data_IF_446634449263
#
_entry.id   IF_446634449263
#
_cell.length_a   1.000
_cell.length_b   1.000
_cell.length_c   1.000
_cell.angle_alpha   90.00
_cell.angle_beta   90.00
_cell.angle_gamma   90.00
#
_symmetry.space_group_name_H-M   'P 1'
#
loop_
_entity.id
_entity.type
_entity.pdbx_description
1 polymer ?
#
# COMPACT_ATOMS: atom_id res chain seq x y z
N UNK A 1 -9.56 23.46 -67.25
CA UNK A 1 -10.59 23.59 -65.95
C UNK A 1 -10.83 22.15 -65.32
N UNK A 2 -9.63 21.97 -64.91
CA UNK A 2 -10.09 20.16 -63.88
C UNK A 2 -10.39 20.60 -62.31
N UNK A 3 -11.34 20.17 -61.86
CA UNK A 3 -11.93 20.28 -60.52
C UNK A 3 -11.72 18.77 -60.11
N UNK A 4 -10.43 18.64 -59.73
CA UNK A 4 -10.96 17.69 -57.92
C UNK A 4 -11.38 17.62 -57.13
N UNK A 5 -12.27 16.68 -57.04
CA UNK A 5 -13.38 16.55 -55.79
C UNK A 5 -12.14 15.62 -54.60
N UNK A 6 -11.85 16.09 -53.50
CA UNK A 6 -10.94 16.07 -52.49
C UNK A 6 -12.47 15.20 -51.65
N UNK A 7 -12.77 13.67 -51.70
CA UNK A 7 -12.95 12.92 -50.51
C UNK A 7 -12.40 13.04 -49.18
N UNK A 8 -12.49 13.47 -48.29
CA UNK A 8 -11.98 13.44 -46.89
C UNK A 8 -12.60 11.86 -46.67
N UNK A 9 -11.53 11.07 -46.68
CA UNK A 9 -11.55 10.03 -45.37
C UNK A 9 -11.67 10.12 -44.18
N UNK A 10 -13.26 10.33 -43.51
CA UNK A 10 -12.96 10.47 -42.12
C UNK A 10 -12.73 8.78 -41.66
N UNK A 11 -11.33 9.10 -41.58
CA UNK A 11 -10.92 7.53 -40.58
C UNK A 11 -11.38 8.00 -39.46
N UNK A 12 -12.01 6.67 -39.14
CA UNK A 12 -12.24 6.34 -37.52
C UNK A 12 -11.14 6.44 -36.82
N UNK A 13 -11.52 7.10 -35.83
CA UNK A 13 -10.56 7.19 -34.35
C UNK A 13 -11.18 6.22 -33.76
N UNK A 14 -10.73 4.73 -33.79
CA UNK A 14 -10.04 4.15 -33.15
C UNK A 14 -9.40 4.91 -31.51
N UNK A 15 -10.65 5.16 -30.54
CA UNK A 15 -10.69 5.24 -29.65
C UNK A 15 -10.02 4.52 -28.78
N UNK A 16 -8.07 4.53 -28.75
CA UNK A 16 -7.52 3.86 -28.25
C UNK A 16 -7.38 4.22 -26.58
N UNK A 17 -8.03 3.51 -26.20
CA UNK A 17 -7.69 3.71 -24.50
C UNK A 17 -6.27 4.28 -24.26
N UNK A 18 -6.60 5.09 -23.38
CA UNK A 18 -5.60 5.75 -22.90
C UNK A 18 -4.06 4.43 -22.27
N UNK A 19 -3.04 4.37 -22.62
CA UNK A 19 -1.87 3.71 -22.16
C UNK A 19 -1.73 3.07 -20.90
N UNK A 20 -2.31 4.20 -19.88
CA UNK A 20 -2.81 3.64 -18.43
C UNK A 20 -3.75 3.22 -18.22
N UNK A 21 -4.91 3.51 -19.29
CA UNK A 21 -6.54 2.42 -18.15
C UNK A 21 -6.15 1.05 -19.05
N UNK A 22 -4.95 0.72 -19.80
CA UNK A 22 -4.88 -0.62 -20.42
C UNK A 22 -4.10 -1.18 -19.10
N UNK A 23 -3.07 -0.33 -18.77
CA UNK A 23 -2.49 -0.75 -17.78
C UNK A 23 -3.12 -1.32 -16.40
N UNK A 24 -3.87 -0.37 -15.88
CA UNK A 24 -4.69 -0.52 -15.08
C UNK A 24 -5.26 -1.82 -14.69
N UNK A 25 -6.23 -1.97 -16.08
CA UNK A 25 -7.51 -3.17 -15.81
C UNK A 25 -6.23 -4.55 -16.60
N UNK A 26 -5.21 -4.13 -16.75
CA UNK A 26 -4.04 -5.55 -16.92
C UNK A 26 -3.84 -6.05 -15.74
N UNK A 27 -3.86 -4.97 -14.46
CA UNK A 27 -3.39 -4.81 -13.47
C UNK A 27 -4.57 -5.27 -12.64
N UNK A 28 -5.76 -5.11 -12.35
CA UNK A 28 -6.76 -5.48 -12.29
C UNK A 28 -7.30 -7.25 -12.53
N UNK A 29 -6.93 -7.67 -13.61
CA UNK A 29 -7.00 -9.20 -14.28
C UNK A 29 -5.82 -9.76 -13.49
N UNK A 30 -4.84 -9.30 -13.75
CA UNK A 30 -3.85 -9.96 -13.51
C UNK A 30 -3.38 -10.74 -11.86
N UNK A 31 -3.83 -9.24 -10.70
CA UNK A 31 -4.39 -9.33 -9.42
C UNK A 31 -5.36 -10.78 -9.45
N UNK A 32 -6.61 -10.39 -9.74
CA UNK A 32 -7.18 -11.29 -9.44
C UNK A 32 -7.01 -12.59 -9.81
N UNK A 33 -6.46 -13.34 -11.05
CA UNK A 33 -5.75 -14.19 -11.67
C UNK A 33 -4.99 -15.01 -10.61
N UNK A 34 -3.82 -14.33 -9.53
CA UNK A 34 -3.34 -14.60 -8.34
C UNK A 34 -3.78 -14.85 -7.13
N UNK A 35 -5.17 -14.47 -7.29
CA UNK A 35 -5.85 -14.64 -6.13
C UNK A 35 -5.39 -13.59 -5.21
N UNK A 36 -4.85 -12.04 -5.60
CA UNK A 36 -4.40 -10.91 -5.00
C UNK A 36 -5.77 -10.20 -4.71
N UNK A 37 -5.57 -9.61 -3.21
CA UNK A 37 -6.63 -8.61 -3.06
C UNK A 37 -6.92 -7.16 -4.29
N UNK A 38 -7.93 -7.17 -4.86
CA UNK A 38 -8.70 -6.18 -5.61
C UNK A 38 -9.60 -5.06 -5.42
N UNK A 39 -10.16 -5.35 -4.20
CA UNK A 39 -11.28 -4.61 -4.08
C UNK A 39 -10.98 -3.11 -4.12
N UNK A 40 -9.85 -2.41 -3.46
CA UNK A 40 -9.22 -1.19 -2.89
C UNK A 40 -8.64 -0.57 -4.60
N UNK A 41 -7.91 -1.32 -5.51
CA UNK A 41 -7.86 -1.29 -6.77
C UNK A 41 -8.68 -1.10 -7.95
N UNK A 42 -10.03 -1.67 -6.91
CA UNK A 42 -11.47 -1.44 -8.27
C UNK A 42 -11.86 -0.16 -7.92
N UNK A 43 -11.88 0.35 -6.46
CA UNK A 43 -12.24 1.42 -5.99
C UNK A 43 -11.40 2.86 -6.70
N UNK A 44 -10.12 3.11 -7.42
CA UNK A 44 -9.46 4.19 -7.95
C UNK A 44 -10.05 3.75 -9.31
N UNK A 45 -10.39 5.29 -9.56
CA UNK A 45 -10.28 5.09 -11.07
C UNK A 45 -9.58 4.92 -12.13
N UNK A 46 -9.20 4.16 -13.08
CA UNK A 46 -8.28 3.73 -14.06
C UNK A 46 -7.45 5.12 -14.44
N UNK A 47 -8.34 5.86 -14.48
CA UNK A 47 -6.80 7.69 -14.89
C UNK A 47 -6.89 8.35 -14.01
N UNK A 48 -6.80 7.81 -12.45
CA UNK A 48 -6.80 8.95 -11.24
C UNK A 48 -4.89 8.44 -11.31
N UNK A 49 -4.63 6.96 -11.83
CA UNK A 49 -3.28 6.59 -11.52
C UNK A 49 -2.21 7.30 -12.93
N UNK A 50 -0.97 7.65 -12.96
CA UNK A 50 -0.32 7.56 -14.53
C UNK A 50 0.75 6.41 -14.47
N UNK A 51 1.03 6.00 -14.82
CA UNK A 51 2.13 4.60 -15.22
C UNK A 51 3.57 5.47 -15.78
N UNK A 52 4.49 5.46 -15.21
CA UNK A 52 5.31 5.85 -15.77
C UNK A 52 6.66 4.43 -15.87
N UNK A 53 7.56 4.41 -16.54
CA UNK A 53 8.94 3.63 -16.20
C UNK A 53 10.51 4.57 -16.78
N UNK A 54 10.87 4.25 -15.62
CA UNK A 54 12.00 4.63 -15.18
C UNK A 54 13.58 3.84 -14.36
N UNK A 55 14.45 4.07 -14.31
CA UNK A 55 15.51 3.27 -13.50
C UNK A 55 15.58 3.70 -12.27
N UNK A 56 14.36 2.63 -11.86
CA UNK A 56 14.22 2.73 -10.29
C UNK A 56 15.41 1.66 -9.90
N UNK A 57 16.77 2.57 -9.03
CA UNK A 57 17.85 1.59 -8.65
C UNK A 57 17.93 0.70 -7.48
N UNK A 58 16.54 1.31 -6.47
CA UNK A 58 16.15 0.50 -5.40
C UNK A 58 15.00 -0.16 -5.07
N UNK A 59 14.52 -0.30 -5.90
CA UNK A 59 12.91 -0.21 -5.84
C UNK A 59 12.27 -0.91 -6.70
N UNK A 60 11.10 -1.26 -6.74
CA UNK A 60 10.29 -2.01 -8.01
C UNK A 60 9.70 -0.63 -7.97
N UNK A 61 8.71 0.02 -7.33
CA UNK A 61 7.85 0.88 -8.03
C UNK A 61 7.79 1.96 -6.67
N UNK A 62 7.23 3.68 -7.18
CA UNK A 62 7.26 4.25 -6.41
C UNK A 62 6.48 5.47 -6.54
N UNK A 63 5.48 5.67 -5.83
CA UNK A 63 4.45 6.75 -5.71
C UNK A 63 4.37 7.58 -5.53
N UNK A 64 4.05 9.26 -5.85
CA UNK A 64 4.23 10.39 -6.31
C UNK A 64 3.11 10.77 -5.69
N UNK A 65 2.80 11.44 -4.61
CA UNK A 65 1.74 11.88 -3.30
C UNK A 65 1.50 13.69 -4.37
N UNK A 66 0.17 13.55 -4.81
CA UNK A 66 -0.11 15.25 -5.88
C UNK A 66 0.48 14.54 -7.37
N UNK A 67 1.13 13.93 -7.91
CA UNK A 67 1.14 13.81 -9.28
C UNK A 67 0.38 12.81 -9.41
N UNK A 68 -0.08 12.14 -8.95
CA UNK A 68 -0.88 10.86 -8.85
C UNK A 68 -0.09 10.06 -10.03
N UNK A 69 0.86 9.83 -9.68
CA UNK A 69 1.97 8.93 -10.72
C UNK A 69 2.75 7.93 -9.96
N UNK A 70 2.98 7.11 -10.83
CA UNK A 70 3.50 5.60 -10.15
C UNK A 70 4.69 5.60 -11.02
N UNK A 71 5.51 5.44 -10.90
CA UNK A 71 7.04 5.01 -11.31
C UNK A 71 7.53 3.61 -10.97
N UNK A 72 7.63 2.74 -12.44
CA UNK A 72 7.83 1.56 -12.34
C UNK A 72 9.21 0.92 -12.82
N UNK A 73 9.85 0.46 -11.71
CA UNK A 73 11.55 0.32 -12.43
C UNK A 73 11.45 -0.46 -13.66
N UNK A 74 11.86 0.07 -14.78
CA UNK A 74 12.54 -0.19 -15.83
C UNK A 74 12.42 -1.98 -15.79
N UNK A 75 12.86 -2.68 -14.96
CA UNK A 75 13.13 -4.02 -15.38
C UNK A 75 11.17 -4.73 -14.80
N UNK A 76 10.71 -4.36 -14.97
CA UNK A 76 8.85 -4.63 -14.42
C UNK A 76 8.44 -4.64 -15.60
N UNK A 77 8.87 -3.67 -16.36
CA UNK A 77 8.93 -3.54 -17.93
C UNK A 77 9.16 -4.99 -18.80
N UNK A 78 7.55 -4.87 -19.87
CA UNK A 78 7.93 -6.39 -20.85
C UNK A 78 9.62 -5.56 -21.57
N UNK A 79 9.81 -6.74 -21.63
CA UNK A 79 11.38 -6.64 -22.36
C UNK A 79 12.60 -5.63 -22.33
N UNK A 80 12.33 -4.92 -21.14
CA UNK A 80 12.42 -3.49 -21.16
C UNK A 80 12.52 -2.33 -21.21
N UNK A 81 11.30 -2.72 -22.21
CA UNK A 81 10.35 -1.73 -23.27
C UNK A 81 10.29 -0.35 -22.44
N UNK A 82 10.14 -0.15 -21.00
CA UNK A 82 9.10 0.79 -20.70
C UNK A 82 7.87 1.34 -21.06
N UNK A 83 7.46 0.28 -21.62
CA UNK A 83 5.85 0.91 -22.19
C UNK A 83 4.77 -0.21 -21.42
N UNK A 84 5.03 -1.47 -20.93
CA UNK A 84 3.77 -1.94 -20.97
C UNK A 84 4.62 -3.16 -19.52
N UNK A 85 3.79 -3.13 -18.20
CA UNK A 85 4.27 -4.13 -17.28
C UNK A 85 4.24 -5.45 -17.88
N UNK A 86 5.12 -6.30 -17.11
CA UNK A 86 5.15 -7.27 -17.16
C UNK A 86 4.15 -8.51 -16.69
N UNK A 87 3.82 -9.55 -16.95
CA UNK A 87 2.85 -10.09 -16.31
C UNK A 87 2.86 -10.50 -15.03
N UNK A 88 2.30 -10.26 -13.79
CA UNK A 88 2.02 -10.19 -12.46
C UNK A 88 2.70 -11.38 -12.09
N UNK A 89 2.08 -12.60 -13.05
CA UNK A 89 2.66 -14.07 -12.47
C UNK A 89 4.30 -13.97 -13.04
N UNK A 90 5.32 -13.77 -13.72
CA UNK A 90 6.31 -13.44 -13.89
C UNK A 90 7.33 -12.33 -12.83
N UNK A 91 6.32 -11.46 -12.04
CA UNK A 91 7.47 -10.88 -11.40
C UNK A 91 7.69 -11.55 -10.29
N UNK A 92 8.86 -11.76 -9.21
CA UNK A 92 8.96 -12.16 -7.93
C UNK A 92 8.58 -11.42 -7.13
N UNK A 93 7.96 -12.22 -5.90
CA UNK A 93 7.23 -11.97 -4.59
C UNK A 93 7.48 -10.64 -4.33
N UNK A 94 8.54 -10.35 -3.98
CA UNK A 94 8.88 -8.87 -3.55
C UNK A 94 8.65 -7.47 -4.61
N UNK A 95 8.81 -7.54 -5.47
CA UNK A 95 8.63 -7.13 -7.06
C UNK A 95 6.68 -6.53 -6.60
N UNK A 96 5.77 -7.60 -6.20
CA UNK A 96 4.50 -7.34 -6.20
C UNK A 96 4.27 -6.88 -4.95
N UNK A 97 4.97 -7.15 -3.80
CA UNK A 97 4.99 -7.08 -2.21
C UNK A 97 5.16 -5.27 -2.85
N UNK A 98 5.94 -4.38 -3.08
CA UNK A 98 6.52 -3.19 -3.22
C UNK A 98 5.36 -2.76 -4.38
N UNK A 99 4.90 -3.59 -5.62
CA UNK A 99 4.03 -3.10 -6.57
C UNK A 99 2.99 -2.95 -5.32
N UNK A 100 2.07 -3.47 -4.54
CA UNK A 100 1.26 -3.64 -3.85
C UNK A 100 0.99 -2.59 -2.29
N UNK A 101 2.31 -2.37 -1.85
CA UNK A 101 3.03 -1.11 -1.28
C UNK A 101 2.77 0.23 -1.76
N UNK A 102 3.17 0.34 -2.36
CA UNK A 102 2.65 1.94 -3.66
C UNK A 102 1.26 2.27 -4.31
N UNK A 103 0.61 0.80 -4.66
CA UNK A 103 -0.70 0.70 -5.15
C UNK A 103 -1.53 1.33 -4.15
N UNK A 104 -1.42 1.16 -2.50
CA UNK A 104 -2.19 1.10 -1.36
C UNK A 104 -1.83 3.02 -1.29
N UNK A 105 -0.64 3.23 -1.50
CA UNK A 105 -0.73 5.05 -1.19
C UNK A 105 -1.29 5.58 -1.98
N UNK A 106 -1.72 4.75 -3.62
CA UNK A 106 -2.38 5.91 -4.72
C UNK A 106 -3.86 5.51 -4.27
N UNK A 107 -4.70 4.40 -3.63
CA UNK A 107 -5.84 4.58 -3.01
C UNK A 107 -5.58 5.57 -2.11
N UNK A 108 -4.81 5.51 -1.04
CA UNK A 108 -5.05 6.85 -0.04
C UNK A 108 -5.48 8.07 -0.28
N UNK A 109 -4.57 8.36 -1.40
CA UNK A 109 -4.19 9.18 -2.47
C UNK A 109 -5.84 9.62 -2.93
N UNK A 110 -6.40 8.55 -3.93
CA UNK A 110 -8.02 8.80 -4.36
C UNK A 110 -9.05 9.42 -3.21
N UNK A 111 -8.96 8.61 -1.86
CA UNK A 111 -9.54 8.94 -0.85
C UNK A 111 -9.56 10.30 -0.35
N UNK A 112 -8.22 10.58 -0.15
CA UNK A 112 -8.22 12.18 0.04
C UNK A 112 -8.56 12.97 -0.91
N UNK A 113 -8.42 12.80 -1.86
CA UNK A 113 -8.32 13.66 -3.31
C UNK A 113 -10.17 13.45 -3.47
N UNK A 114 -10.60 12.24 -3.54
CA UNK A 114 -12.05 12.38 -3.49
C UNK A 114 -13.20 13.03 -2.51
N UNK A 115 -12.42 13.15 -0.95
CA UNK A 115 -13.00 13.59 0.12
C UNK A 115 -13.10 15.40 -0.24
N UNK A 116 -12.01 15.90 -0.84
CA UNK A 116 -12.35 17.26 -1.08
C UNK A 116 -12.80 17.59 -2.26
N UNK A 117 -13.90 16.63 -2.74
CA UNK A 117 -14.46 17.04 -4.01
C UNK A 117 -15.72 16.62 -4.07
N UNK A 118 -16.07 16.06 -3.02
CA UNK A 118 -17.01 15.64 -2.69
C UNK A 118 -17.48 14.98 -1.29
N UNK A 119 -18.36 15.84 -0.18
CA UNK A 119 -18.98 15.68 1.07
C UNK A 119 -19.69 14.19 1.19
N UNK A 120 -19.64 13.07 0.36
CA UNK A 120 -20.50 11.80 0.99
C UNK A 120 -18.84 11.35 0.81
N UNK A 121 -17.69 11.77 -0.23
CA UNK A 121 -16.26 10.85 0.27
C UNK A 121 -15.66 11.18 1.93
N UNK A 122 -16.01 12.15 1.89
CA UNK A 122 -15.47 12.45 3.66
C UNK A 122 -15.63 11.61 4.83
N UNK A 123 -16.87 10.76 3.91
CA UNK A 123 -17.18 10.33 4.99
C UNK A 123 -17.17 8.63 5.28
N UNK A 124 -16.00 8.23 4.15
CA UNK A 124 -15.79 6.84 3.62
C UNK A 124 -15.17 6.54 4.78
N UNK A 125 -15.52 5.72 5.48
CA UNK A 125 -14.70 4.73 6.49
C UNK A 125 -13.69 4.21 7.01
N UNK A 126 -12.78 4.08 5.59
CA UNK A 126 -11.44 3.61 5.68
C UNK A 126 -10.81 5.33 6.39
N UNK A 127 -11.09 6.38 5.75
CA UNK A 127 -10.37 7.14 5.44
C UNK A 127 -10.47 8.36 6.89
N UNK A 128 -11.77 8.46 7.35
CA UNK A 128 -12.35 8.70 8.74
C UNK A 128 -11.66 8.00 9.97
N UNK A 129 -11.04 6.50 9.71
CA UNK A 129 -10.99 5.65 10.39
C UNK A 129 -9.23 6.15 10.32
N UNK A 130 -8.50 6.55 9.45
CA UNK A 130 -7.19 6.39 9.34
C UNK A 130 -6.90 7.96 10.06
N UNK A 131 -7.64 9.05 9.50
CA UNK A 131 -7.26 10.18 10.55
C UNK A 131 -7.51 10.30 11.84
N UNK A 132 -8.47 9.21 12.43
CA UNK A 132 -8.21 9.18 13.94
C UNK A 132 -7.15 8.57 14.46
N UNK A 133 -6.43 7.68 13.27
CA UNK A 133 -5.28 6.98 13.75
C UNK A 133 -4.29 8.23 13.89
N UNK A 134 -4.08 8.86 12.70
CA UNK A 134 -3.32 9.84 12.68
C UNK A 134 -3.46 10.73 13.80
N UNK A 135 -4.52 11.43 14.07
CA UNK A 135 -4.30 12.25 15.50
C UNK A 135 -3.88 11.50 17.19
N UNK A 136 -4.35 10.17 16.57
CA UNK A 136 -3.87 9.71 18.24
C UNK A 136 -3.03 8.75 18.18
N UNK A 137 -2.65 7.81 17.39
CA UNK A 137 -1.75 6.68 17.49
C UNK A 137 -0.02 7.39 16.71
N UNK A 138 -0.26 8.35 15.59
CA UNK A 138 0.81 8.49 15.45
C UNK A 138 1.22 9.96 15.18
N UNK A 139 0.29 10.31 15.81
CA UNK A 139 0.56 12.09 16.45
C UNK A 139 2.15 12.39 17.63
N UNK A 140 1.76 10.86 17.84
CA UNK A 140 3.09 10.74 19.18
C UNK A 140 3.75 9.46 18.93
N UNK A 141 4.92 9.28 18.68
CA UNK A 141 4.89 8.27 18.28
C UNK A 141 6.65 7.55 18.65
N UNK A 142 6.82 6.59 18.90
CA UNK A 142 8.28 6.10 19.84
C UNK A 142 9.38 5.74 18.50
N UNK A 143 10.68 6.21 18.17
CA UNK A 143 11.33 6.35 16.94
C UNK A 143 12.38 5.72 17.90
N UNK A 144 13.35 4.84 16.72
CA UNK A 144 14.58 3.90 17.43
C UNK A 144 15.72 4.93 16.93
N UNK A 145 15.89 6.17 17.75
CA UNK A 145 16.96 7.51 17.08
C UNK A 145 18.28 6.68 16.34
N UNK A 146 18.96 6.29 16.64
CA UNK A 146 20.36 5.08 16.15
C UNK A 146 19.91 3.91 15.98
N UNK A 147 20.05 2.72 14.85
CA UNK A 147 20.29 1.90 14.16
C UNK A 147 20.67 1.08 15.25
N UNK A 148 22.09 1.39 15.83
CA UNK A 148 23.07 0.28 16.54
C UNK A 148 22.45 0.11 17.58
N UNK A 149 21.69 1.19 18.45
CA UNK A 149 21.19 1.53 19.77
C UNK A 149 19.27 0.99 19.71
N UNK A 150 19.28 -0.57 19.01
CA UNK A 150 17.67 -0.94 18.96
C UNK A 150 16.98 -0.64 19.80
N UNK A 151 17.46 -1.02 21.55
CA UNK A 151 16.68 -0.69 22.60
C UNK A 151 16.40 0.48 23.10
N UNK A 152 17.03 1.39 22.61
CA UNK A 152 16.68 3.19 22.74
C UNK A 152 15.52 3.41 22.36
N UNK A 153 14.76 3.69 22.71
CA UNK A 153 13.36 4.79 21.90
C UNK A 153 13.53 6.33 22.36
N UNK A 154 13.27 6.99 21.44
CA UNK A 154 12.68 8.86 21.63
C UNK A 154 11.22 9.21 21.39
N UNK A 155 10.61 9.41 21.87
CA UNK A 155 9.39 9.77 21.64
C UNK A 155 9.42 11.22 21.06
N UNK A 156 8.45 11.41 20.17
CA UNK A 156 8.43 12.04 19.10
C UNK A 156 6.96 12.86 18.71
N UNK A 157 6.36 14.19 18.88
CA UNK A 157 5.25 14.83 18.53
C UNK A 157 5.21 14.91 16.46
N UNK A 158 4.88 14.39 15.93
CA UNK A 158 4.86 14.43 14.67
C UNK A 158 3.69 15.79 14.26
N UNK A 159 4.49 16.47 13.23
CA UNK A 159 3.29 17.53 12.39
C UNK A 159 2.01 16.54 11.87
N UNK A 160 0.60 17.93 11.21
CA UNK A 160 -0.14 16.96 10.47
C UNK A 160 0.63 15.62 9.28
N UNK A 161 1.42 16.26 8.67
CA UNK A 161 2.13 15.67 7.42
C UNK A 161 3.07 14.46 8.16
N UNK A 162 4.17 14.61 8.80
CA UNK A 162 4.53 13.38 9.42
C UNK A 162 3.66 12.39 9.84
N UNK A 163 2.87 12.53 10.74
CA UNK A 163 1.98 12.13 11.01
C UNK A 163 1.19 10.98 10.22
N UNK A 164 0.71 11.69 9.41
CA UNK A 164 -0.07 11.74 8.10
C UNK A 164 0.91 10.11 7.27
N UNK A 165 2.25 10.83 6.98
CA UNK A 165 3.26 9.62 6.12
C UNK A 165 3.72 8.38 7.26
N UNK A 166 4.08 9.15 8.67
CA UNK A 166 4.00 7.72 9.35
C UNK A 166 2.84 6.51 9.60
N UNK A 167 1.42 6.81 9.49
CA UNK A 167 0.27 6.21 9.25
C UNK A 167 0.41 5.51 7.77
N UNK A 168 0.62 6.48 6.94
CA UNK A 168 0.24 5.76 5.58
C UNK A 168 1.60 4.59 4.95
N UNK A 169 3.00 4.54 5.47
CA UNK A 169 3.90 3.94 5.61
C UNK A 169 3.48 2.81 6.15
N UNK A 170 2.71 3.15 7.62
CA UNK A 170 2.97 1.79 8.38
C UNK A 170 1.60 0.50 7.69
N UNK A 171 0.63 1.65 7.28
CA UNK A 171 -0.27 0.73 6.47
C UNK A 171 -0.06 -0.21 4.99
N UNK A 172 1.03 0.62 4.53
CA UNK A 172 1.34 0.26 3.32
C UNK A 172 2.50 -1.28 3.66
N UNK A 173 3.51 -0.78 4.08
CA UNK A 173 4.49 -1.76 5.09
C UNK A 173 3.28 -3.02 5.07
N UNK A 174 2.19 -2.88 5.92
CA UNK A 174 1.46 -4.25 6.21
C UNK A 174 0.34 -4.84 4.99
N UNK A 175 0.23 -4.02 3.85
CA UNK A 175 -0.14 -4.43 2.78
C UNK A 175 0.44 -4.79 1.94
N UNK A 176 2.03 -4.53 1.83
CA UNK A 176 3.14 -5.62 1.06
C UNK A 176 3.58 -6.79 1.90
N UNK A 177 3.35 -6.76 3.41
CA UNK A 177 3.34 -7.59 3.95
C UNK A 177 2.58 -9.07 3.79
N UNK A 178 1.22 -8.57 3.86
CA UNK A 178 0.11 -9.59 3.47
C UNK A 178 0.24 -10.22 2.32
N UNK A 179 0.37 -9.65 1.12
CA UNK A 179 0.76 -9.93 -0.18
C UNK A 179 1.94 -11.04 -0.49
N UNK A 180 2.71 -10.50 0.20
CA UNK A 180 4.18 -11.57 -0.33
C UNK A 180 4.05 -12.79 0.82
N UNK A 181 3.52 -12.68 1.97
CA UNK A 181 3.37 -13.91 2.54
C UNK A 181 1.95 -15.43 1.93
N UNK A 182 1.11 -13.92 1.14
CA UNK A 182 -0.09 -14.82 0.42
C UNK A 182 0.61 -15.92 -0.73
N UNK A 183 1.41 -14.83 -1.38
CA UNK A 183 2.38 -15.38 -2.63
C UNK A 183 3.22 -16.43 -2.14
N UNK A 184 4.00 -16.31 -1.38
CA UNK A 184 4.98 -17.44 -0.47
C UNK A 184 3.89 -18.91 -0.39
N UNK A 185 2.62 -18.71 0.48
CA UNK A 185 2.10 -19.77 0.98
C UNK A 185 0.58 -20.15 0.25
N UNK A 186 0.84 -19.88 -0.45
CA UNK A 186 -0.35 -20.10 -1.91
C UNK A 186 0.46 -21.00 -2.86
N UNK A 187 1.77 -20.22 -3.26
CA UNK A 187 2.58 -20.45 -4.34
C UNK A 187 1.38 -21.28 -5.63
N UNK A 188 1.85 -21.27 -6.36
CA UNK A 188 0.99 -21.01 -8.10
C UNK A 188 -0.80 -21.68 -7.83
N UNK A 189 -0.57 -22.59 -6.97
CA UNK A 189 -1.31 -23.77 -6.49
C UNK A 189 -2.37 -24.35 -5.46
N UNK A 190 -1.79 -23.75 -4.60
CA UNK A 190 -2.05 -24.21 -3.54
C UNK A 190 -3.66 -23.60 -2.84
N UNK A 191 -3.86 -24.18 -1.42
CA UNK A 191 -5.07 -23.80 -0.57
C UNK A 191 -4.70 -21.87 -0.43
N UNK A 192 -5.59 -21.51 -0.87
CA UNK A 192 -5.46 -19.65 -0.37
C UNK A 192 -5.63 -19.81 1.01
N UNK A 193 -4.92 -18.71 1.71
CA UNK A 193 -4.97 -18.36 3.14
C UNK A 193 -6.30 -18.12 3.81
N UNK A 194 -6.76 -17.58 2.76
CA UNK A 194 -9.07 -17.19 2.84
C UNK A 194 -9.28 -18.17 3.86
N UNK A 195 -8.75 -20.00 2.98
CA UNK A 195 -9.53 -20.97 3.76
C UNK A 195 -8.98 -21.84 4.79
N UNK A 196 -9.55 -21.67 5.62
CA UNK A 196 -8.79 -22.83 6.74
C UNK A 196 -7.98 -24.25 6.19
N UNK A 197 -6.92 -24.34 6.95
CA UNK A 197 -5.73 -24.92 6.88
C UNK A 197 -4.15 -24.65 6.81
N UNK A 198 -3.29 -25.75 6.64
CA UNK A 198 -2.04 -25.06 7.46
C UNK A 198 -1.99 -23.86 6.30
N UNK A 199 -1.91 -23.41 5.50
CA UNK A 199 -1.60 -22.09 4.62
C UNK A 199 -1.66 -20.85 5.56
N UNK A 200 -3.02 -21.21 6.10
CA UNK A 200 -3.85 -20.45 7.18
C UNK A 200 -2.97 -20.15 8.56
N UNK A 201 -2.48 -21.72 9.06
CA UNK A 201 -2.30 -21.66 10.24
C UNK A 201 -0.50 -21.15 10.36
N UNK A 202 -0.15 -21.59 8.90
CA UNK A 202 1.52 -20.58 8.61
C UNK A 202 1.47 -18.90 8.96
N UNK A 203 0.33 -18.89 7.74
CA UNK A 203 0.21 -16.92 7.82
C UNK A 203 -0.06 -17.00 9.26
N UNK A 204 -0.91 -17.19 9.92
CA UNK A 204 -0.74 -16.23 11.44
C UNK A 204 0.39 -16.69 12.07
N UNK A 205 0.70 -17.86 12.03
CA UNK A 205 2.33 -17.85 12.80
C UNK A 205 3.53 -16.70 12.35
N UNK A 206 3.49 -16.43 10.94
CA UNK A 206 4.13 -15.47 10.49
C UNK A 206 3.65 -14.01 11.30
N UNK A 207 2.26 -13.87 10.75
CA UNK A 207 1.85 -12.44 11.53
C UNK A 207 2.41 -12.25 12.82
N UNK A 208 2.57 -13.44 13.67
CA UNK A 208 2.91 -13.32 15.24
C UNK A 208 4.16 -13.26 15.34
N UNK A 209 4.92 -13.68 14.36
CA UNK A 209 6.76 -13.42 14.51
C UNK A 209 6.71 -12.31 13.81
N UNK A 210 6.44 -11.57 12.90
CA UNK A 210 6.23 -9.98 12.38
C UNK A 210 6.04 -9.33 13.20
N UNK A 211 4.68 -8.72 14.06
CA UNK A 211 4.27 -8.18 15.38
C UNK A 211 5.35 -8.72 16.41
N UNK A 212 5.91 -9.42 16.96
CA UNK A 212 6.76 -9.40 17.86
C UNK A 212 7.90 -8.96 17.73
N UNK A 213 8.42 -8.49 15.70
CA UNK A 213 9.67 -8.72 15.56
C UNK A 213 9.64 -7.28 15.68
N UNK A 214 8.63 -6.27 15.60
CA UNK A 214 8.44 -4.74 15.20
C UNK A 214 8.53 -4.64 13.66
N UNK A 215 8.17 -5.66 12.86
CA UNK A 215 8.37 -5.68 11.67
C UNK A 215 7.21 -4.77 10.78
N UNK A 216 6.28 -4.76 11.36
CA UNK A 216 4.75 -4.17 11.19
C UNK A 216 5.06 -2.89 11.16
N UNK A 217 6.04 -1.93 10.99
CA UNK A 217 6.02 -0.08 11.33
C UNK A 217 6.88 0.22 9.97
N UNK A 218 5.92 1.91 9.42
CA UNK A 218 6.55 2.69 9.07
C UNK A 218 7.43 3.45 9.34
N UNK A 219 8.25 4.63 8.96
CA UNK A 219 8.49 5.53 8.67
C UNK A 219 7.94 6.92 8.39
N UNK A 220 8.57 8.03 8.81
CA UNK A 220 8.69 9.31 8.47
C UNK A 220 9.78 10.08 7.65
N UNK A 221 9.36 10.99 6.85
CA UNK A 221 10.50 11.48 6.66
C UNK A 221 10.08 13.15 7.00
N UNK A 222 11.46 13.57 7.96
CA UNK A 222 11.27 14.85 8.55
C UNK A 222 10.88 16.28 7.85
N UNK A 223 9.80 16.96 8.33
CA UNK A 223 9.82 18.42 7.90
C UNK A 223 11.22 19.46 8.13
N UNK A 224 11.66 19.01 9.43
CA UNK A 224 12.76 19.89 9.38
C UNK A 224 13.56 19.70 8.67
N UNK A 225 14.19 20.67 8.25
CA UNK A 225 15.46 20.39 7.06
C UNK A 225 17.26 20.44 8.02
N UNK A 226 17.35 20.69 9.09
CA UNK A 226 17.80 20.52 10.19
C UNK A 226 18.05 18.48 10.39
N UNK A 227 17.09 18.25 10.89
CA UNK A 227 16.92 16.59 11.29
C UNK A 227 17.33 15.69 9.97
N UNK A 228 16.40 16.46 8.97
CA UNK A 228 16.34 15.82 7.49
C UNK A 228 18.05 15.39 6.72
N UNK A 229 19.19 16.49 7.49
CA UNK A 229 20.44 16.59 7.00
C UNK A 229 21.20 14.71 8.08
N UNK A 230 20.47 14.81 9.01
CA UNK A 230 20.85 13.61 10.25
C UNK A 230 20.33 12.63 9.56
N UNK A 231 19.13 12.42 9.52
CA UNK A 231 18.45 10.93 8.84
C UNK A 231 17.35 11.54 7.66
N UNK A 232 17.22 10.83 6.81
CA UNK A 232 16.10 11.29 5.81
C UNK A 232 14.95 10.67 5.96
N UNK A 233 15.56 9.31 7.05
CA UNK A 233 13.82 8.81 6.87
C UNK A 233 14.28 8.68 8.93
N UNK A 234 12.97 8.58 9.46
CA UNK A 234 12.89 8.10 10.94
C UNK A 234 12.04 6.80 10.94
N UNK A 235 12.37 5.90 11.28
CA UNK A 235 11.65 4.76 11.32
C UNK A 235 11.16 4.35 13.15
N UNK A 236 9.81 4.13 13.21
CA UNK A 236 8.88 4.39 13.63
C UNK A 236 9.91 2.81 14.98
N UNK A 237 9.88 2.84 16.27
CA UNK A 237 10.28 1.92 17.13
C UNK A 237 8.88 1.51 16.80
N UNK A 238 9.37 -0.18 17.38
CA UNK A 238 8.65 -1.71 17.73
C UNK A 238 7.19 -0.91 18.31
N UNK A 239 7.62 -0.58 19.72
CA UNK A 239 6.52 0.00 20.25
C UNK A 239 4.91 0.58 19.65
N UNK A 240 5.38 1.75 18.57
CA UNK A 240 4.93 2.11 17.82
C UNK A 240 4.29 1.87 16.50
N UNK A 241 4.40 0.33 16.41
CA UNK A 241 4.18 -0.59 15.18
C UNK A 241 2.27 -0.32 15.15
N UNK A 242 2.10 -0.99 13.73
CA UNK A 242 0.63 -1.00 13.84
C UNK A 242 -0.29 -2.09 14.39
N UNK A 243 -1.20 -1.27 14.77
CA UNK A 243 -2.36 -1.90 15.60
C UNK A 243 -3.56 -2.87 15.33
N UNK A 244 -3.84 -3.28 16.21
CA UNK A 244 -4.75 -4.53 16.05
C UNK A 244 -6.03 -4.17 15.49
N UNK A 245 -6.29 -3.61 15.53
CA UNK A 245 -7.74 -2.13 14.98
C UNK A 245 -7.37 -1.91 13.39
N UNK A 246 -6.08 -1.46 13.17
CA UNK A 246 -5.75 -0.85 12.39
C UNK A 246 -5.59 -2.07 10.89
N UNK A 247 -5.35 -2.80 11.67
CA UNK A 247 -5.02 -4.56 10.34
C UNK A 247 -6.10 -4.98 10.38
N UNK A 248 -7.16 -4.64 11.51
CA UNK A 248 -8.82 -5.13 10.94
C UNK A 248 -9.38 -4.17 9.94
N UNK A 249 -9.49 -2.97 9.90
CA UNK A 249 -9.58 -2.41 9.14
C UNK A 249 -8.99 -2.59 7.41
N UNK A 250 -7.55 -2.19 7.38
CA UNK A 250 -6.77 -2.79 6.41
C UNK A 250 -7.23 -4.47 5.61
N UNK A 251 -7.78 -5.41 6.64
CA UNK A 251 -7.45 -6.79 6.24
C UNK A 251 -9.16 -7.04 5.70
N UNK A 252 -10.23 -6.14 6.32
CA UNK A 252 -11.76 -6.03 6.15
C UNK A 252 -12.23 -5.26 5.09
N UNK A 253 -11.96 -3.96 4.80
CA UNK A 253 -12.65 -3.22 4.42
C UNK A 253 -11.38 -2.92 2.94
N UNK A 254 -10.38 -2.96 2.68
CA UNK A 254 -9.34 -2.88 1.80
C UNK A 254 -9.08 -4.25 0.98
N UNK A 255 -8.85 -5.49 1.82
CA UNK A 255 -8.63 -6.34 1.18
C UNK A 255 -9.41 -7.95 1.55
N UNK A 256 -10.38 -7.46 1.71
CA UNK A 256 -11.75 -8.55 1.70
C UNK A 256 -11.18 -9.95 2.24
N UNK A 257 -10.75 -9.97 3.51
CA UNK A 257 -10.00 -11.19 3.90
C UNK A 257 -11.61 -11.92 5.12
N UNK A 258 -11.53 -13.11 5.22
CA UNK A 258 -12.95 -14.06 5.61
C UNK A 258 -12.96 -13.58 7.01
N UNK A 259 -14.14 -13.28 7.62
CA UNK A 259 -14.04 -13.14 8.95
C UNK A 259 -13.57 -14.38 9.64
N UNK A 260 -13.18 -15.38 9.81
CA UNK A 260 -12.61 -16.43 10.36
C UNK A 260 -11.36 -15.83 10.53
N UNK A 261 -10.69 -15.62 9.47
CA UNK A 261 -8.90 -14.81 9.52
C UNK A 261 -8.64 -13.59 10.20
N UNK A 262 -10.10 -12.88 9.72
CA UNK A 262 -9.86 -11.61 10.86
C UNK A 262 -10.00 -11.79 12.31
N UNK A 263 -10.46 -13.15 12.64
CA UNK A 263 -10.63 -12.89 14.22
C UNK A 263 -9.27 -13.98 14.63
N UNK A 264 -8.58 -14.42 13.69
CA UNK A 264 -7.43 -15.10 13.91
C UNK A 264 -6.35 -13.75 14.20
N UNK A 265 -6.30 -12.85 13.10
CA UNK A 265 -5.74 -12.10 12.69
C UNK A 265 -5.57 -11.23 13.92
N UNK A 266 -6.52 -10.52 14.26
CA UNK A 266 -7.05 -9.60 15.66
C UNK A 266 -6.58 -10.08 16.81
N UNK A 267 -6.55 -11.65 17.19
CA UNK A 267 -6.05 -12.38 18.44
C UNK A 267 -4.32 -12.10 18.43
N UNK A 268 -4.05 -12.18 17.49
CA UNK A 268 -2.31 -12.22 17.29
C UNK A 268 -1.91 -11.01 17.85
N UNK A 269 -2.64 -9.64 17.27
CA UNK A 269 -1.80 -8.28 17.64
C UNK A 269 -2.58 -7.61 18.54
N UNK A 270 -3.49 -8.05 19.34
CA UNK A 270 -4.36 -7.92 20.51
C UNK A 270 -3.29 -8.51 21.59
N UNK A 271 -2.28 -9.71 21.55
CA UNK A 271 -1.77 -10.22 22.31
C UNK A 271 -0.45 -9.45 23.16
N UNK A 272 -0.35 -9.16 22.22
CA UNK A 272 1.31 -8.50 22.46
C UNK A 272 1.55 -6.67 23.23
N UNK A 273 1.26 -7.34 24.79
CA UNK A 273 0.86 -6.36 25.48
C UNK A 273 2.37 -5.59 25.94
N UNK A 274 3.08 -4.52 24.93
CA UNK A 274 3.98 -3.64 25.04
C UNK A 274 3.62 -2.46 24.99
N UNK A 275 2.28 -2.13 24.94
CA UNK A 275 1.37 -0.80 24.14
C UNK A 275 0.32 -0.29 25.13
N UNK A 276 -0.05 -1.23 25.92
CA UNK A 276 -1.54 -1.29 26.38
C UNK A 276 -2.35 0.19 27.16
N UNK A 277 -0.96 0.53 27.53
CA UNK A 277 -1.56 2.33 27.90
C UNK A 277 -2.02 3.09 26.35
N UNK A 278 -1.98 3.13 25.22
CA UNK A 278 -2.41 3.56 24.11
C UNK A 278 -3.86 3.09 23.40
N UNK A 279 -3.59 1.98 23.41
CA UNK A 279 -4.91 0.94 23.12
C UNK A 279 -6.19 1.52 22.60
N UNK A 280 -6.72 2.29 24.28
CA UNK A 280 -7.70 2.75 23.99
C UNK A 280 -8.25 4.14 23.87
N UNK A 281 -7.51 4.55 23.60
CA UNK A 281 -7.02 6.54 23.48
C UNK A 281 -8.19 6.63 21.64
N UNK A 282 -8.31 5.75 21.32
CA UNK A 282 -8.12 6.30 19.50
C UNK A 282 -9.92 5.94 19.29
N UNK A 283 -10.74 5.83 20.19
CA UNK A 283 -12.36 5.95 19.87
C UNK A 283 -13.11 6.56 20.06
#
# INVERSE_FOLDING_TARGET
MGGLFFTANVGMSEERLPSAELMWRQLLIEAQALGLPTKFLQAVPASFVRFEFDDLHSYAAEYHLGEHRMVLSRTLSFNGAGTTLRPLGRLTHTEISTLYHELFHAYLDYLVTAAETSPEAVSHPVLVFARAQQGCHYGAVLITPVVQRSSETEERFLSERESWEALNETWAVFVGWVVWNQLELSGQRGPSIQQPGKSQEEWVSRLKAADREGNLRGYYEPEDPGERAVARKRYLAPASRLLGQEATVIMKDIMEFSPALLVRAKGVLSGTGQGVERYDRCR
#
